data_IF_981857245488
#
_entry.id   IF_981857245488
#
_cell.length_a   1.000
_cell.length_b   1.000
_cell.length_c   1.000
_cell.angle_alpha   90.00
_cell.angle_beta   90.00
_cell.angle_gamma   90.00
#
_symmetry.space_group_name_H-M   'P 1'
#
loop_
_entity.id
_entity.type
_entity.pdbx_description
1 polymer ?
#
# COMPACT_ATOMS: atom_id res chain seq x y z
N UNK A 1 -15.09 64.03 -39.71
CA UNK A 1 -16.11 63.45 -38.61
C UNK A 1 -16.15 61.96 -39.41
N UNK A 2 -15.81 61.35 -38.60
CA UNK A 2 -15.83 59.76 -38.44
C UNK A 2 -15.14 59.15 -37.45
N UNK A 3 -16.59 58.24 -36.25
CA UNK A 3 -16.55 58.01 -35.02
C UNK A 3 -16.10 56.48 -35.40
N UNK A 4 -15.51 55.65 -34.49
CA UNK A 4 -15.60 54.25 -35.14
C UNK A 4 -14.43 53.87 -34.33
N UNK A 5 -14.51 53.59 -32.59
CA UNK A 5 -13.71 52.93 -31.83
C UNK A 5 -14.41 51.68 -31.83
N UNK A 6 -14.54 50.15 -32.25
CA UNK A 6 -14.36 49.12 -31.84
C UNK A 6 -13.28 48.36 -32.39
N UNK A 7 -12.88 47.66 -31.12
CA UNK A 7 -13.41 46.75 -30.01
C UNK A 7 -12.73 45.34 -30.20
N UNK A 8 -12.04 45.13 -28.95
CA UNK A 8 -11.52 43.82 -28.70
C UNK A 8 -11.47 42.87 -29.18
N UNK A 9 -10.32 41.77 -30.10
CA UNK A 9 -10.60 40.56 -30.36
C UNK A 9 -9.29 39.90 -29.85
N UNK A 10 -8.71 40.05 -28.81
CA UNK A 10 -7.21 39.32 -28.11
C UNK A 10 -7.82 37.79 -27.50
N UNK A 11 -8.52 37.14 -28.46
CA UNK A 11 -8.55 35.32 -28.27
C UNK A 11 -7.89 34.52 -28.25
N UNK A 12 -6.70 34.71 -27.44
CA UNK A 12 -5.88 33.49 -27.64
C UNK A 12 -5.03 33.17 -25.67
N UNK A 13 -5.91 33.26 -25.03
CA UNK A 13 -5.52 32.78 -23.77
C UNK A 13 -6.28 31.94 -23.05
N UNK A 14 -5.16 31.14 -23.06
CA UNK A 14 -5.73 29.83 -21.47
C UNK A 14 -6.42 28.46 -21.97
N UNK A 15 -5.76 27.62 -23.02
CA UNK A 15 -6.10 26.45 -23.24
C UNK A 15 -5.63 25.73 -21.57
N UNK A 16 -6.16 26.32 -20.65
CA UNK A 16 -6.12 25.78 -19.84
C UNK A 16 -6.29 24.22 -19.68
N UNK A 17 -5.88 23.51 -20.09
CA UNK A 17 -6.32 22.16 -20.31
C UNK A 17 -6.33 21.82 -18.32
N UNK A 18 -7.12 22.16 -18.42
CA UNK A 18 -7.96 21.55 -16.90
C UNK A 18 -7.96 19.90 -16.95
N UNK A 19 -6.54 19.61 -16.73
CA UNK A 19 -6.51 17.94 -16.37
C UNK A 19 -7.06 18.19 -14.97
N UNK A 20 -8.16 17.84 -15.02
CA UNK A 20 -9.07 17.92 -13.90
C UNK A 20 -8.97 16.40 -13.37
N UNK A 21 -8.33 16.97 -12.00
CA UNK A 21 -8.08 16.00 -11.37
C UNK A 21 -9.54 15.55 -10.63
N UNK A 22 -10.43 14.39 -11.50
CA UNK A 22 -11.33 13.51 -11.21
C UNK A 22 -11.27 13.11 -9.80
N UNK A 23 -10.87 13.55 -9.18
CA UNK A 23 -10.93 12.98 -6.79
C UNK A 23 -12.27 12.89 -6.03
N UNK A 24 -12.75 12.48 -7.11
CA UNK A 24 -14.31 12.10 -6.20
C UNK A 24 -13.81 10.96 -5.50
N UNK A 25 -13.53 11.00 -3.87
CA UNK A 25 -13.58 10.64 -3.18
C UNK A 25 -14.94 9.84 -2.89
N UNK A 26 -15.25 8.85 -3.18
CA UNK A 26 -16.50 7.92 -2.54
C UNK A 26 -16.07 7.39 -1.68
N UNK A 27 -16.66 7.93 0.13
CA UNK A 27 -16.32 6.97 1.11
C UNK A 27 -17.36 6.04 1.02
N UNK A 28 -16.71 4.39 0.76
CA UNK A 28 -17.44 3.36 1.02
C UNK A 28 -17.81 3.44 2.57
N UNK A 29 -19.37 3.24 2.24
CA UNK A 29 -19.99 2.84 4.25
C UNK A 29 -19.90 1.25 4.64
N UNK A 30 -19.06 0.36 5.35
CA UNK A 30 -19.52 -0.43 5.99
C UNK A 30 -20.63 -1.36 5.89
N UNK A 31 -21.04 -2.21 5.28
CA UNK A 31 -21.90 -2.82 5.34
C UNK A 31 -22.81 -2.93 6.50
N UNK A 32 -24.01 -2.73 6.83
CA UNK A 32 -24.49 -3.28 8.24
C UNK A 32 -24.91 -4.42 8.59
N UNK A 33 -24.13 -5.37 7.26
CA UNK A 33 -24.96 -7.08 7.94
C UNK A 33 -23.48 -7.64 7.97
N UNK A 34 -22.95 -7.75 9.39
CA UNK A 34 -21.77 -8.40 10.20
C UNK A 34 -21.56 -8.07 11.06
N UNK A 35 -22.25 -7.89 12.20
CA UNK A 35 -21.76 -7.46 13.63
C UNK A 35 -20.84 -8.70 14.26
N UNK A 36 -20.80 -9.76 13.85
CA UNK A 36 -19.88 -10.67 14.55
C UNK A 36 -18.39 -11.46 14.20
N UNK A 37 -17.82 -10.21 13.04
CA UNK A 37 -16.56 -11.02 12.71
C UNK A 37 -15.36 -10.77 13.53
N UNK A 38 -14.65 -11.05 13.85
CA UNK A 38 -13.40 -11.36 14.50
C UNK A 38 -12.85 -9.99 13.78
N UNK A 39 -12.51 -9.28 14.98
CA UNK A 39 -11.29 -8.32 14.73
C UNK A 39 -10.20 -8.54 14.32
N UNK A 40 -9.33 -8.43 12.91
CA UNK A 40 -8.39 -9.07 12.33
C UNK A 40 -7.55 -7.86 12.22
N UNK A 41 -6.17 -7.53 13.15
CA UNK A 41 -5.53 -6.54 12.65
C UNK A 41 -5.38 -6.14 11.27
N UNK A 42 -5.61 -5.00 10.85
CA UNK A 42 -5.21 -4.76 9.33
C UNK A 42 -4.37 -4.19 9.32
N UNK A 43 -3.08 -4.16 8.04
CA UNK A 43 -1.92 -3.30 7.96
C UNK A 43 -2.48 -1.83 8.22
N UNK A 44 -1.52 -1.20 8.68
CA UNK A 44 -1.25 -0.06 9.05
C UNK A 44 -1.03 0.99 7.65
N UNK A 45 -1.63 2.68 7.92
CA UNK A 45 -2.13 3.82 6.78
C UNK A 45 -0.07 4.26 5.91
N UNK A 46 0.31 3.31 5.31
CA UNK A 46 1.56 3.37 4.56
C UNK A 46 1.54 4.32 3.86
N UNK A 47 -0.09 4.76 3.14
CA UNK A 47 0.43 5.74 1.54
C UNK A 47 -0.67 6.71 2.11
N UNK A 48 -0.47 7.80 2.35
CA UNK A 48 -1.44 8.99 2.67
C UNK A 48 -2.47 9.07 1.35
N UNK A 49 -3.80 9.41 1.74
CA UNK A 49 -4.40 10.15 0.57
C UNK A 49 -3.88 10.69 -0.23
N UNK A 50 -2.79 11.82 0.20
CA UNK A 50 -2.56 12.90 -0.74
C UNK A 50 -1.51 12.01 -1.80
N UNK A 51 -0.95 11.35 -1.50
CA UNK A 51 0.25 10.59 -2.29
C UNK A 51 -0.32 10.11 -3.23
N UNK A 52 -1.78 9.60 -3.52
CA UNK A 52 -2.45 8.97 -4.29
C UNK A 52 -3.06 10.26 -5.52
N UNK A 53 -2.97 10.23 -6.75
CA UNK A 53 -3.79 10.85 -7.43
C UNK A 53 -4.32 10.30 -9.01
N UNK A 54 -5.16 10.08 -9.06
CA UNK A 54 -6.26 9.57 -10.13
C UNK A 54 -6.31 10.66 -11.05
N UNK A 55 -6.09 10.63 -12.18
CA UNK A 55 -6.03 11.23 -13.76
C UNK A 55 -6.66 10.39 -14.21
N UNK A 56 -7.67 11.06 -15.90
CA UNK A 56 -8.27 10.02 -16.15
C UNK A 56 -7.99 8.93 -17.31
N UNK A 57 -6.47 8.59 -17.31
CA UNK A 57 -5.20 8.14 -18.10
C UNK A 57 -4.35 7.52 -17.10
N UNK A 58 -4.23 7.76 -16.13
CA UNK A 58 -2.77 7.35 -15.00
C UNK A 58 -3.48 7.10 -14.01
N UNK A 59 -2.86 6.17 -12.90
CA UNK A 59 -2.59 7.01 -11.42
C UNK A 59 -1.16 6.90 -11.28
N UNK A 60 -0.95 7.88 -10.05
CA UNK A 60 0.12 8.14 -10.12
C UNK A 60 0.51 7.72 -8.37
N UNK A 61 1.03 7.35 -7.60
CA UNK A 61 1.28 7.11 -6.26
C UNK A 61 2.76 7.40 -6.09
N UNK A 62 2.68 8.39 -5.22
CA UNK A 62 4.03 9.12 -5.00
C UNK A 62 4.76 8.39 -3.48
N UNK A 63 5.43 7.58 -3.66
CA UNK A 63 6.18 6.73 -2.62
C UNK A 63 7.84 6.92 -2.88
N UNK A 64 8.72 7.64 -2.16
CA UNK A 64 10.15 7.28 -2.49
C UNK A 64 10.86 6.21 -1.84
N UNK A 65 11.58 5.33 -2.78
CA UNK A 65 12.38 4.16 -2.54
C UNK A 65 11.09 2.60 -3.16
N UNK A 66 10.32 3.19 -3.43
CA UNK A 66 9.46 1.58 -3.39
C UNK A 66 10.10 1.21 -4.16
N UNK A 67 9.91 -0.68 -4.06
CA UNK A 67 10.34 -1.40 -4.68
C UNK A 67 9.04 -2.67 -5.00
N UNK A 68 8.36 -2.80 -6.86
CA UNK A 68 7.99 -3.96 -7.57
C UNK A 68 8.78 -5.72 -7.27
N UNK A 69 7.35 -6.00 -6.37
CA UNK A 69 7.62 -7.80 -6.20
C UNK A 69 6.34 -8.35 -6.86
N UNK A 70 6.68 -9.80 -7.39
CA UNK A 70 5.98 -10.63 -7.72
C UNK A 70 6.04 -11.75 -6.66
N UNK A 71 5.16 -12.91 -6.29
CA UNK A 71 5.64 -14.42 -5.17
C UNK A 71 5.23 -15.17 -6.21
N UNK A 72 5.47 -16.15 -5.45
CA UNK A 72 5.59 -17.72 -5.84
C UNK A 72 4.17 -17.96 -5.28
N UNK A 73 3.29 -18.97 -6.31
CA UNK A 73 2.20 -19.69 -5.45
C UNK A 73 2.65 -20.31 -4.51
N UNK A 74 2.29 -20.26 -3.14
CA UNK A 74 2.31 -21.13 -2.29
C UNK A 74 1.24 -20.90 -1.09
N UNK A 75 0.32 -20.83 -2.22
CA UNK A 75 -1.03 -20.82 -1.09
C UNK A 75 -1.12 -20.11 0.19
N UNK A 76 -0.37 -19.75 0.81
CA UNK A 76 0.27 -19.36 2.19
C UNK A 76 -0.23 -18.30 3.01
N UNK A 77 -0.78 -16.65 1.52
CA UNK A 77 -1.12 -15.98 1.71
C UNK A 77 -2.75 -15.14 0.99
N UNK A 78 -3.25 -16.88 0.71
CA UNK A 78 -4.53 -16.57 -0.25
C UNK A 78 -5.20 -16.17 1.13
N UNK A 79 -6.50 -15.82 1.00
CA UNK A 79 -6.89 -15.17 -0.15
C UNK A 79 -6.40 -13.97 -0.47
N UNK A 80 -5.62 -13.20 0.28
CA UNK A 80 -4.83 -11.73 -0.14
C UNK A 80 -3.84 -11.74 -0.94
N UNK A 81 -2.96 -12.88 -1.01
CA UNK A 81 -1.76 -12.55 -2.39
C UNK A 81 -2.15 -14.33 -3.18
N UNK A 82 -2.43 -13.81 -3.98
CA UNK A 82 -2.25 -15.42 -4.87
C UNK A 82 -1.16 -14.57 -6.56
N UNK A 83 -1.23 -15.69 -7.42
CA UNK A 83 -0.27 -15.87 -8.35
C UNK A 83 -1.04 -14.70 -9.37
N UNK A 84 -0.02 -13.92 -10.06
CA UNK A 84 -0.58 -12.61 -11.22
C UNK A 84 -0.77 -11.32 -9.82
N UNK A 85 -0.53 -11.20 -9.19
CA UNK A 85 -0.54 -10.59 -7.88
C UNK A 85 0.67 -9.62 -7.84
N UNK A 86 0.57 -8.17 -8.08
CA UNK A 86 1.84 -7.39 -8.08
C UNK A 86 1.67 -6.16 -7.08
N UNK A 87 2.77 -6.84 -5.87
CA UNK A 87 3.13 -5.83 -5.09
C UNK A 87 3.91 -4.74 -5.17
N UNK A 88 4.04 -3.47 -3.89
CA UNK A 88 4.15 -2.42 -4.35
C UNK A 88 4.96 -2.49 -2.31
N UNK A 89 6.47 -2.93 -2.53
CA UNK A 89 6.77 -2.11 -1.32
C UNK A 89 7.53 -0.96 -0.93
N UNK A 90 7.85 -0.95 0.72
CA UNK A 90 8.35 0.54 1.12
C UNK A 90 9.57 -0.14 2.16
N UNK A 91 10.89 0.22 1.68
CA UNK A 91 11.73 -0.43 3.22
C UNK A 91 11.35 0.30 4.24
N UNK A 92 10.66 -0.14 5.26
CA UNK A 92 10.77 0.29 6.55
C UNK A 92 12.24 0.91 7.12
N UNK A 93 12.12 1.91 7.89
CA UNK A 93 13.37 2.57 8.08
C UNK A 93 13.63 2.58 9.33
N UNK A 94 12.43 2.42 10.77
CA UNK A 94 12.59 1.99 12.05
C UNK A 94 11.68 0.79 12.11
N UNK A 95 11.75 -0.10 12.55
CA UNK A 95 10.87 -1.14 13.80
C UNK A 95 10.11 -0.79 14.12
N UNK A 96 9.65 0.29 14.81
CA UNK A 96 8.72 0.91 15.51
C UNK A 96 7.34 1.55 14.13
N UNK A 97 7.92 1.55 13.00
CA UNK A 97 6.93 2.02 11.95
C UNK A 97 5.98 0.58 11.56
N UNK A 98 6.53 -0.69 12.09
CA UNK A 98 5.69 -2.11 11.31
C UNK A 98 4.73 -2.41 12.81
N UNK A 99 3.86 -2.36 12.40
CA UNK A 99 2.60 -2.82 13.39
C UNK A 99 1.67 -3.86 12.99
N UNK A 100 1.28 -4.82 14.28
CA UNK A 100 0.40 -5.81 13.94
C UNK A 100 -0.56 -5.88 12.08
N UNK A 101 -0.44 -6.20 11.98
CA UNK A 101 -1.71 -6.39 10.79
C UNK A 101 -0.65 -6.33 8.97
N UNK A 102 0.57 -5.36 9.90
CA UNK A 102 1.30 -5.29 8.07
C UNK A 102 1.80 -6.81 7.70
N UNK A 103 2.04 -6.37 6.43
CA UNK A 103 2.59 -7.49 5.72
C UNK A 103 3.72 -7.53 5.36
N UNK A 104 4.72 -8.33 5.68
CA UNK A 104 6.51 -7.67 5.35
C UNK A 104 6.37 -8.81 4.66
N UNK A 105 7.85 -8.65 4.04
CA UNK A 105 8.55 -9.42 3.04
C UNK A 105 10.06 -9.65 3.93
N UNK A 106 10.45 -10.74 4.20
CA UNK A 106 11.83 -10.76 5.00
C UNK A 106 12.54 -11.83 4.86
N UNK A 107 13.92 -11.95 4.60
CA UNK A 107 14.75 -12.99 3.94
C UNK A 107 15.08 -13.93 5.38
N UNK A 108 15.47 -15.44 4.73
CA UNK A 108 15.30 -16.94 5.81
C UNK A 108 16.40 -17.82 5.06
N UNK A 109 16.53 -18.16 5.11
CA UNK A 109 17.53 -19.13 4.74
C UNK A 109 17.31 -20.35 4.15
N UNK A 110 15.82 -20.17 3.26
CA UNK A 110 15.21 -20.60 3.03
C UNK A 110 15.26 -19.61 1.41
N UNK A 111 14.97 -18.29 1.66
CA UNK A 111 14.57 -17.78 0.70
C UNK A 111 13.78 -16.01 1.17
N UNK A 112 13.16 -15.51 0.53
CA UNK A 112 12.63 -14.38 0.44
C UNK A 112 10.90 -15.01 0.75
N UNK A 113 10.38 -14.53 1.81
CA UNK A 113 8.93 -15.11 2.04
C UNK A 113 8.48 -13.67 3.21
N UNK A 114 6.94 -13.93 2.74
CA UNK A 114 6.38 -12.68 2.94
C UNK A 114 5.13 -12.85 3.52
N UNK A 115 4.67 -12.59 4.90
CA UNK A 115 3.51 -13.28 6.04
C UNK A 115 3.26 -11.67 6.59
N UNK A 116 2.36 -11.77 7.03
CA UNK A 116 1.47 -10.85 7.88
C UNK A 116 1.88 -10.85 9.40
N UNK A 117 2.43 -9.70 9.85
CA UNK A 117 2.87 -9.47 11.22
C UNK A 117 1.35 -9.66 11.95
N UNK A 118 1.41 -10.60 13.21
CA UNK A 118 0.67 -10.73 14.04
C UNK A 118 1.08 -10.15 15.75
N UNK A 119 2.27 -9.92 15.89
CA UNK A 119 3.04 -9.59 16.75
C UNK A 119 4.21 -8.77 16.96
N UNK A 120 4.65 -7.79 17.71
CA UNK A 120 5.98 -6.99 17.78
C UNK A 120 6.15 -7.39 19.51
N UNK A 121 7.60 -7.61 19.64
CA UNK A 121 8.02 -7.40 20.96
C UNK A 121 9.61 -7.42 20.52
N UNK A 122 10.24 -7.33 22.02
CA UNK A 122 11.85 -7.03 21.95
C UNK A 122 11.90 -7.81 22.93
N UNK A 123 13.27 -8.12 22.83
CA UNK A 123 14.26 -8.86 23.70
C UNK A 123 15.68 -8.37 23.66
N UNK A 124 16.33 -9.55 24.38
CA UNK A 124 17.99 -9.13 24.67
C UNK A 124 18.61 -8.95 23.22
N UNK A 125 18.04 -9.46 22.08
CA UNK A 125 18.54 -9.17 20.21
C UNK A 125 17.92 -8.00 19.96
N UNK A 126 17.00 -7.17 20.41
CA UNK A 126 16.39 -6.24 19.77
C UNK A 126 14.79 -6.22 19.08
N UNK A 127 13.92 -5.52 18.74
CA UNK A 127 13.42 -5.73 18.12
C UNK A 127 12.77 -7.18 17.15
N UNK A 128 11.76 -7.76 17.88
CA UNK A 128 11.37 -9.06 16.46
C UNK A 128 9.99 -9.06 16.23
N UNK A 129 9.62 -9.55 15.46
CA UNK A 129 8.01 -9.36 14.80
C UNK A 129 7.90 -11.52 14.57
N UNK A 130 6.52 -11.62 15.27
CA UNK A 130 5.70 -13.12 15.00
C UNK A 130 5.00 -13.00 13.79
N UNK A 131 5.11 -13.72 12.87
CA UNK A 131 4.51 -13.59 11.47
C UNK A 131 3.70 -14.88 11.11
N UNK A 132 2.91 -14.46 10.41
CA UNK A 132 2.05 -15.76 9.92
C UNK A 132 1.30 -15.58 8.73
N UNK A 133 1.17 -16.94 7.71
CA UNK A 133 0.81 -16.64 6.16
C UNK A 133 -1.16 -16.70 6.58
N UNK A 134 -1.46 -15.87 5.83
CA UNK A 134 -3.08 -15.55 6.35
C UNK A 134 -3.98 -17.31 5.73
N UNK A 135 -3.59 -17.76 5.14
CA UNK A 135 -4.13 -19.16 5.46
C UNK A 135 -3.38 -20.06 5.67
N UNK A 136 -2.26 -19.72 6.70
CA UNK A 136 -1.46 -21.11 7.53
C UNK A 136 -2.20 -20.96 8.85
N UNK A 137 -2.45 -22.23 9.63
CA UNK A 137 -3.23 -22.47 10.72
C UNK A 137 -2.66 -22.51 12.16
N UNK A 138 -1.35 -22.25 11.71
CA UNK A 138 -0.41 -22.08 12.94
C UNK A 138 0.78 -20.46 12.47
N UNK A 139 1.00 -19.75 13.31
CA UNK A 139 2.50 -19.07 13.21
C UNK A 139 3.46 -19.76 12.89
N UNK A 140 4.60 -18.55 11.92
CA UNK A 140 5.86 -19.22 11.49
C UNK A 140 6.81 -19.59 13.17
N UNK A 141 7.43 -20.63 12.96
CA UNK A 141 7.89 -20.87 14.07
C UNK A 141 9.72 -20.08 14.27
N UNK A 142 9.73 -19.24 13.40
CA UNK A 142 11.22 -18.00 13.81
C UNK A 142 10.54 -16.77 14.26
N UNK A 143 11.01 -16.08 15.07
CA UNK A 143 10.64 -14.97 14.75
C UNK A 143 11.59 -13.95 14.10
N UNK A 144 11.11 -13.05 13.24
CA UNK A 144 11.50 -12.21 12.35
C UNK A 144 12.63 -11.23 13.16
N UNK A 145 13.52 -10.81 12.99
CA UNK A 145 14.35 -9.57 13.20
C UNK A 145 14.23 -8.58 12.08
N UNK A 146 14.55 -7.32 12.74
CA UNK A 146 14.08 -6.68 12.13
C UNK A 146 15.20 -6.49 10.83
N UNK A 147 16.12 -6.31 10.95
CA UNK A 147 17.55 -6.24 9.51
C UNK A 147 17.13 -7.56 8.69
N UNK A 148 16.42 -8.45 8.94
CA UNK A 148 15.93 -10.05 8.10
C UNK A 148 14.84 -8.95 6.74
N UNK A 149 13.76 -7.95 7.36
CA UNK A 149 12.94 -7.45 7.01
C UNK A 149 13.61 -6.43 5.17
N UNK A 150 12.60 -6.93 4.04
CA UNK A 150 13.10 -6.08 3.31
C UNK A 150 12.47 -5.35 2.45
N UNK A 151 11.17 -5.22 3.39
CA UNK A 151 9.83 -4.21 2.65
C UNK A 151 8.63 -4.75 3.47
N UNK A 152 7.42 -3.89 3.54
CA UNK A 152 6.50 -3.77 4.14
C UNK A 152 5.48 -3.52 2.39
N UNK A 153 4.40 -4.28 2.22
CA UNK A 153 3.62 -4.43 1.57
C UNK A 153 2.52 -3.55 1.25
N UNK A 154 2.97 -2.15 0.76
CA UNK A 154 1.81 -1.27 0.85
C UNK A 154 0.67 -0.64 -0.51
N UNK A 155 0.78 -1.77 -1.03
CA UNK A 155 -0.02 -1.87 -2.36
C UNK A 155 -0.12 -2.87 -2.95
N UNK A 156 -1.44 -3.77 -3.44
CA UNK A 156 -1.84 -4.58 -4.22
C UNK A 156 -2.39 -4.47 -5.75
N UNK A 157 -1.78 -4.51 -6.39
CA UNK A 157 -2.95 -4.98 -8.02
C UNK A 157 -2.94 -6.29 -8.76
N UNK A 158 -4.32 -6.47 -8.86
CA UNK A 158 -4.86 -7.13 -9.27
C UNK A 158 -4.88 -7.44 -11.10
#
# INVERSE_FOLDING_TARGET
MVKGFRGVMIGFLVILLSIGVLSVSEKYLPSPFNTNAFDVHSPGDWIKEDQIKVYSQRILINIPNASWSSFTDTNSMDPFLDIGANAIQIKPVNPFNISSGDIISFNTTQGLIVHRVIERGEDELGTYYIVKGDNNPLQDPQKVRFEQITGVVVAIIY
#
